data_IF_901896845240
#
_entry.id   IF_901896845240
#
_cell.length_a   1.000
_cell.length_b   1.000
_cell.length_c   1.000
_cell.angle_alpha   90.00
_cell.angle_beta   90.00
_cell.angle_gamma   90.00
#
_symmetry.space_group_name_H-M   'P 1'
#
loop_
_entity.id
_entity.type
_entity.pdbx_description
1 polymer ?
#
# COMPACT_ATOMS: atom_id res chain seq x y z
N UNK A 1 10.96 -8.41 -12.05
CA UNK A 1 10.15 -7.48 -12.12
C UNK A 1 10.46 -5.93 -10.78
N UNK A 2 10.58 -4.88 -11.62
CA UNK A 2 11.27 -3.49 -11.12
C UNK A 2 9.84 -3.14 -9.93
N UNK A 3 9.55 -2.19 -8.96
CA UNK A 3 8.53 -1.05 -9.36
C UNK A 3 7.85 -0.91 -9.99
N UNK A 4 8.46 -0.03 -10.81
CA UNK A 4 7.94 0.42 -12.05
C UNK A 4 7.65 -0.40 -13.27
N UNK A 5 7.93 -1.57 -13.07
CA UNK A 5 7.33 -1.95 -14.22
C UNK A 5 5.97 -2.85 -13.45
N UNK A 6 5.71 -2.98 -12.49
CA UNK A 6 4.64 -3.60 -11.72
C UNK A 6 3.73 -2.14 -11.93
N UNK A 7 4.08 -1.03 -11.69
CA UNK A 7 3.36 0.37 -11.78
C UNK A 7 2.68 -0.25 -13.07
N UNK A 8 3.71 0.14 -14.50
CA UNK A 8 3.34 0.22 -16.06
C UNK A 8 2.12 -1.06 -16.24
N UNK A 9 2.19 -2.16 -15.52
CA UNK A 9 1.38 -3.47 -15.73
C UNK A 9 0.37 -3.59 -14.83
N UNK A 10 0.43 -2.78 -13.84
CA UNK A 10 -0.91 -3.24 -12.93
C UNK A 10 -1.92 -1.78 -13.36
N UNK A 11 -1.50 -0.41 -14.14
CA UNK A 11 -2.53 0.35 -14.30
C UNK A 11 -2.88 0.07 -15.87
N UNK A 12 -2.43 -1.18 -16.29
CA UNK A 12 -3.10 -1.42 -17.39
C UNK A 12 -4.52 -2.20 -17.10
N UNK A 13 -5.11 -1.99 -16.23
CA UNK A 13 -6.37 -2.56 -15.89
C UNK A 13 -7.01 -1.39 -15.39
N UNK A 14 -6.54 -0.19 -15.35
CA UNK A 14 -7.19 1.08 -15.07
C UNK A 14 -8.34 1.46 -15.40
N UNK A 15 -9.03 1.70 -15.29
CA UNK A 15 -10.59 2.27 -16.40
C UNK A 15 -9.79 3.57 -16.73
N UNK A 16 -9.77 3.34 -18.25
CA UNK A 16 -8.99 4.74 -19.05
C UNK A 16 -10.02 6.09 -18.49
N UNK A 17 -11.89 5.25 -18.72
CA UNK A 17 -12.70 6.89 -18.80
C UNK A 17 -12.27 7.95 -17.48
N UNK A 18 -11.61 7.34 -16.29
CA UNK A 18 -11.81 8.30 -15.02
C UNK A 18 -10.96 9.19 -15.53
N UNK A 19 -11.17 10.56 -15.42
CA UNK A 19 -10.49 11.63 -14.95
C UNK A 19 -9.71 11.87 -13.63
N UNK A 20 -8.29 12.52 -13.74
CA UNK A 20 -7.39 12.11 -12.87
C UNK A 20 -7.89 12.49 -11.07
N UNK A 21 -8.82 13.57 -10.84
CA UNK A 21 -9.40 13.51 -9.91
C UNK A 21 -10.63 12.38 -8.96
N UNK A 22 -11.00 11.45 -10.26
CA UNK A 22 -11.54 10.51 -9.87
C UNK A 22 -10.64 9.35 -9.41
N UNK A 23 -9.65 9.03 -10.11
CA UNK A 23 -8.46 8.33 -10.32
C UNK A 23 -7.82 8.55 -8.74
N UNK A 24 -7.44 9.78 -8.29
CA UNK A 24 -7.50 9.92 -6.79
C UNK A 24 -8.12 9.48 -5.97
N UNK A 25 -9.13 9.76 -6.06
CA UNK A 25 -10.30 9.22 -5.20
C UNK A 25 -10.61 8.08 -5.02
N UNK A 26 -10.35 7.29 -6.16
CA UNK A 26 -10.64 5.72 -6.27
C UNK A 26 -9.12 5.33 -5.78
N UNK A 27 -8.46 5.50 -5.63
CA UNK A 27 -6.65 4.74 -5.18
C UNK A 27 -7.51 4.69 -4.16
N UNK A 28 -7.22 6.15 -3.04
CA UNK A 28 -7.21 6.44 -1.46
C UNK A 28 -8.61 5.34 -1.03
N UNK A 29 -9.42 5.20 -1.78
CA UNK A 29 -10.99 4.60 -1.32
C UNK A 29 -10.41 3.34 -1.54
N UNK A 30 -10.24 2.69 -2.18
CA UNK A 30 -9.86 1.42 -2.71
C UNK A 30 -8.78 1.30 -1.61
N UNK A 31 -7.77 1.75 -1.58
CA UNK A 31 -6.63 1.19 -0.57
C UNK A 31 -7.33 0.96 0.94
N UNK A 32 -7.97 1.93 1.50
CA UNK A 32 -8.80 2.00 3.02
C UNK A 32 -9.93 0.34 2.58
N UNK A 33 -10.62 0.27 1.48
CA UNK A 33 -11.32 -1.16 1.37
C UNK A 33 -10.64 -2.25 1.55
N UNK A 34 -9.56 -1.95 0.64
CA UNK A 34 -8.55 -3.55 0.78
C UNK A 34 -8.00 -3.91 2.45
N UNK A 35 -7.25 -2.75 2.71
CA UNK A 35 -6.61 -2.37 4.22
C UNK A 35 -7.89 -3.11 5.01
N UNK A 36 -9.18 -2.49 4.95
CA UNK A 36 -10.13 -3.44 6.13
C UNK A 36 -10.54 -4.84 5.55
N UNK A 37 -9.96 -5.20 4.34
CA UNK A 37 -10.31 -7.04 3.63
C UNK A 37 -9.65 -7.87 4.45
N UNK A 38 -8.26 -7.11 4.48
CA UNK A 38 -7.21 -7.63 5.02
C UNK A 38 -7.49 -7.75 6.51
N UNK A 39 -7.89 -6.95 7.20
CA UNK A 39 -8.13 -7.11 8.60
C UNK A 39 -9.03 -7.96 9.63
N UNK A 40 -9.89 -7.50 8.45
CA UNK A 40 -10.85 -8.97 8.38
C UNK A 40 -10.53 -10.19 8.42
N UNK A 41 -9.67 -10.69 7.30
CA UNK A 41 -9.01 -12.10 7.49
C UNK A 41 -8.43 -12.18 9.03
N UNK A 42 -7.72 -11.62 9.20
CA UNK A 42 -6.91 -11.75 10.39
C UNK A 42 -7.85 -11.62 11.80
N UNK A 43 -8.98 -11.17 12.27
CA UNK A 43 -9.66 -10.77 12.62
C UNK A 43 -10.59 -12.42 12.92
N UNK A 44 -10.69 -12.69 11.72
CA UNK A 44 -12.11 -14.54 11.82
C UNK A 44 -10.94 -15.21 12.45
N UNK A 45 -9.25 -14.96 12.07
CA UNK A 45 -8.45 -15.68 12.78
C UNK A 45 -8.63 -15.77 14.21
N UNK A 46 -8.33 -14.71 14.44
CA UNK A 46 -7.49 -14.30 16.18
C UNK A 46 -8.88 -14.58 17.08
N UNK A 47 -10.39 -13.55 16.06
CA UNK A 47 -11.16 -13.45 17.73
C UNK A 47 -12.46 -14.42 17.26
N UNK A 48 -12.60 -15.61 16.25
CA UNK A 48 -13.21 -16.33 15.48
C UNK A 48 -12.95 -18.04 15.30
N UNK A 49 -12.00 -18.30 15.67
CA UNK A 49 -11.45 -19.16 15.58
C UNK A 49 -11.07 -19.64 14.15
N UNK A 50 -11.36 -19.23 12.85
CA UNK A 50 -10.83 -19.69 11.50
C UNK A 50 -9.37 -19.99 11.83
N UNK A 51 -9.11 -20.58 10.80
CA UNK A 51 -7.90 -20.68 10.47
C UNK A 51 -7.12 -19.47 9.51
N UNK A 52 -6.34 -19.32 9.58
CA UNK A 52 -5.67 -18.20 8.86
C UNK A 52 -5.78 -18.38 7.19
N UNK A 53 -6.33 -17.34 6.71
CA UNK A 53 -6.67 -17.77 5.56
C UNK A 53 -5.44 -17.17 4.74
N UNK A 54 -4.26 -17.44 4.70
CA UNK A 54 -2.72 -16.98 4.23
C UNK A 54 -2.93 -16.88 2.46
N UNK A 55 -3.54 -17.33 1.95
CA UNK A 55 -3.99 -17.07 0.41
C UNK A 55 -4.69 -15.96 0.36
N UNK A 56 -5.60 -15.87 0.74
CA UNK A 56 -6.81 -14.83 0.39
C UNK A 56 -5.94 -13.30 1.01
N UNK A 57 -4.86 -13.55 2.02
CA UNK A 57 -4.24 -12.19 2.75
C UNK A 57 -3.54 -12.10 1.42
N UNK A 58 -2.80 -12.79 0.70
CA UNK A 58 -1.40 -12.42 -0.02
C UNK A 58 -1.88 -12.13 -0.82
N UNK A 59 -3.97 -12.57 -1.38
CA UNK A 59 -4.69 -11.78 -2.76
C UNK A 59 -4.32 -10.10 -2.33
N UNK A 60 -4.86 -9.95 -0.68
CA UNK A 60 -5.62 -8.06 -0.32
C UNK A 60 -4.34 -7.58 -0.06
N UNK A 61 -2.83 -8.07 0.06
CA UNK A 61 -1.72 -7.22 -0.22
C UNK A 61 -1.41 -7.15 -1.39
N UNK A 62 -1.75 -7.62 -2.30
CA UNK A 62 -1.47 -7.22 -4.01
C UNK A 62 -2.41 -6.48 -4.05
N UNK A 63 -3.64 -6.65 -3.70
CA UNK A 63 -4.78 -5.14 -4.30
C UNK A 63 -4.13 -4.13 -3.37
N UNK A 64 -4.08 -3.92 -2.34
CA UNK A 64 -3.83 -3.14 -1.61
C UNK A 64 -2.30 -2.09 -2.78
N UNK A 65 -1.43 -3.39 -3.12
CA UNK A 65 -0.13 -2.58 -3.73
C UNK A 65 -1.01 -1.99 -5.03
N UNK A 66 -1.93 -2.20 -5.72
CA UNK A 66 -2.79 -1.74 -6.64
C UNK A 66 -3.17 -0.72 -6.99
N UNK A 67 -4.03 -0.11 -5.42
CA UNK A 67 -4.16 0.94 -5.26
C UNK A 67 -3.37 2.18 -4.84
N UNK A 68 -2.05 1.57 -4.47
CA UNK A 68 -1.01 2.25 -4.49
C UNK A 68 -0.59 2.99 -5.65
N UNK A 69 -0.46 2.30 -6.42
CA UNK A 69 0.18 2.15 -7.67
C UNK A 69 -0.39 3.22 -8.42
N UNK A 70 -2.18 2.93 -8.48
CA UNK A 70 -3.13 3.81 -8.93
C UNK A 70 -2.81 5.33 -7.89
N UNK A 71 -2.96 5.23 -6.88
CA UNK A 71 -2.91 7.02 -6.51
C UNK A 71 -1.76 7.68 -6.57
N UNK A 72 -0.10 7.06 -6.67
CA UNK A 72 1.01 7.50 -7.39
C UNK A 72 0.82 8.34 -9.18
N UNK A 73 -0.27 7.54 -9.37
CA UNK A 73 -0.09 7.95 -10.90
C UNK A 73 -1.12 8.82 -10.95
N UNK A 74 -2.00 9.14 -10.09
CA UNK A 74 -2.87 10.68 -9.88
C UNK A 74 -2.17 11.50 -9.71
N UNK A 75 -1.09 10.95 -8.81
CA UNK A 75 -0.25 12.25 -7.47
C UNK A 75 1.08 12.63 -8.76
N UNK A 76 1.03 11.99 -10.31
CA UNK A 76 2.16 12.28 -11.20
C UNK A 76 3.67 11.88 -10.28
N UNK A 77 3.73 10.84 -9.47
CA UNK A 77 4.84 10.18 -9.20
C UNK A 77 4.88 8.88 -9.28
N UNK A 78 6.05 8.19 -9.61
CA UNK A 78 6.08 6.58 -10.01
C UNK A 78 6.13 6.10 -7.99
N UNK A 79 5.52 4.99 -8.54
CA UNK A 79 5.71 3.65 -7.02
C UNK A 79 6.78 3.91 -6.10
N UNK A 80 8.20 3.49 -7.27
CA UNK A 80 9.70 3.87 -6.83
C UNK A 80 9.95 5.33 -6.27
N UNK A 81 9.27 6.23 -6.37
CA UNK A 81 9.63 7.24 -5.91
C UNK A 81 9.13 7.45 -4.44
N UNK A 82 8.29 6.91 -4.69
CA UNK A 82 7.33 7.03 -3.09
C UNK A 82 7.97 5.90 -2.35
N UNK A 83 8.40 4.57 -2.66
CA UNK A 83 9.09 3.75 -1.88
C UNK A 83 10.38 4.37 -1.67
N UNK A 84 11.29 5.21 -2.39
CA UNK A 84 12.90 6.03 -2.02
C UNK A 84 11.84 7.21 -1.25
N UNK A 85 11.11 7.52 -1.05
CA UNK A 85 11.07 8.72 -0.13
C UNK A 85 10.65 8.08 1.28
N UNK A 86 10.11 7.09 1.21
CA UNK A 86 9.47 6.43 2.33
C UNK A 86 10.58 5.82 2.76
N UNK A 87 11.77 5.38 2.29
CA UNK A 87 13.04 4.71 2.40
C UNK A 87 14.49 5.78 3.56
N UNK A 88 13.93 6.53 2.80
CA UNK A 88 14.96 8.20 3.23
C UNK A 88 14.17 8.46 4.52
N UNK A 89 13.16 8.76 4.38
CA UNK A 89 12.31 8.83 5.75
C UNK A 89 12.77 8.38 7.14
N UNK A 90 12.52 6.90 6.95
CA UNK A 90 12.98 5.64 7.56
C UNK A 90 14.58 6.08 8.09
N UNK A 91 15.59 6.14 6.87
CA UNK A 91 16.83 6.24 7.77
C UNK A 91 17.06 7.43 8.08
N UNK A 92 16.43 8.70 8.17
CA UNK A 92 16.73 10.26 8.62
C UNK A 92 15.83 9.92 9.99
N UNK A 93 14.87 8.92 10.74
CA UNK A 93 14.77 8.70 11.64
C UNK A 93 15.37 7.39 12.48
N UNK A 94 16.29 6.45 11.77
CA UNK A 94 16.74 5.41 12.35
C UNK A 94 17.95 5.53 11.92
N UNK A 95 18.41 5.76 11.65
CA UNK A 95 19.91 5.58 11.11
C UNK A 95 20.50 4.34 11.00
N UNK A 96 20.94 3.68 12.04
CA UNK A 96 21.32 2.84 12.57
C UNK A 96 20.24 1.13 12.71
N UNK A 97 18.68 1.51 12.34
CA UNK A 97 18.04 0.86 12.22
C UNK A 97 16.78 1.33 13.66
N UNK A 98 15.67 0.43 13.63
CA UNK A 98 14.77 0.62 14.77
C UNK A 98 15.69 0.83 16.44
N UNK A 99 15.10 1.81 17.31
CA UNK A 99 15.07 2.60 18.11
C UNK A 99 14.19 2.94 18.83
N UNK A 100 14.05 2.12 20.22
CA UNK A 100 12.29 2.67 20.94
C UNK A 100 12.68 4.16 21.24
N UNK A 101 13.70 4.69 21.50
CA UNK A 101 13.99 5.94 22.36
C UNK A 101 13.63 7.02 20.94
N UNK A 102 14.10 6.87 19.78
CA UNK A 102 14.09 7.69 18.87
C UNK A 102 12.55 7.69 18.87
N UNK A 103 11.68 6.31 18.68
CA UNK A 103 10.33 6.42 18.08
C UNK A 103 9.72 7.16 18.95
N UNK A 104 9.83 6.87 20.44
CA UNK A 104 9.11 7.85 21.34
C UNK A 104 9.42 9.15 21.57
N UNK A 105 10.88 9.59 20.78
CA UNK A 105 10.61 11.22 20.81
C UNK A 105 10.42 12.10 19.67
N UNK A 106 9.86 11.12 18.78
CA UNK A 106 9.87 11.49 17.33
C UNK A 106 8.72 12.70 18.02
N UNK A 107 9.21 13.69 16.72
CA UNK A 107 8.42 15.36 16.63
C UNK A 107 7.22 14.45 15.49
#
# INVERSE_FOLDING_TARGET
MTVNEYQKMALTTLNPALGKQDVLINGVMGLCGESGEAIDIVKKHLAQGHPLDREGLIKELGDVAWYLAETAYALDVSLDEVFQRNIDKLKARYPEGFDARRSVERK
#
